data_IF_738610059312
#
_entry.id   IF_738610059312
#
_cell.length_a   1.000
_cell.length_b   1.000
_cell.length_c   1.000
_cell.angle_alpha   90.00
_cell.angle_beta   90.00
_cell.angle_gamma   90.00
#
_symmetry.space_group_name_H-M   'P 1'
#
loop_
_entity.id
_entity.type
_entity.pdbx_description
1 polymer ?
#
# COMPACT_ATOMS: atom_id res chain seq x y z
N UNK A 1 34.75 -33.89 25.34
CA UNK A 1 34.39 -32.61 25.22
C UNK A 1 33.51 -31.63 24.10
N UNK A 2 32.75 -30.97 23.69
CA UNK A 2 31.94 -30.31 22.91
C UNK A 2 30.53 -30.59 22.84
N UNK A 3 29.58 -30.80 23.78
CA UNK A 3 27.82 -30.23 23.44
C UNK A 3 27.57 -29.58 25.09
N UNK A 4 27.78 -28.54 24.86
CA UNK A 4 27.43 -27.69 25.55
C UNK A 4 26.96 -26.65 25.38
N UNK A 5 27.25 -25.86 24.18
CA UNK A 5 27.17 -24.43 23.65
C UNK A 5 26.11 -24.06 22.61
N UNK A 6 25.11 -24.93 22.62
CA UNK A 6 24.21 -25.01 21.62
C UNK A 6 22.73 -24.43 22.37
N UNK A 7 22.71 -24.09 24.07
CA UNK A 7 21.26 -23.78 24.76
C UNK A 7 21.12 -22.18 24.78
N UNK A 8 22.44 -21.56 24.59
CA UNK A 8 22.85 -19.83 24.69
C UNK A 8 21.63 -19.52 23.61
N UNK A 9 22.35 -20.00 22.18
CA UNK A 9 22.11 -19.80 20.97
C UNK A 9 20.95 -19.97 19.84
N UNK A 10 20.37 -21.08 20.91
CA UNK A 10 18.98 -21.44 20.33
C UNK A 10 17.93 -20.61 20.80
N UNK A 11 17.94 -19.66 21.45
CA UNK A 11 17.00 -19.60 22.47
C UNK A 11 16.65 -17.64 21.60
N UNK A 12 17.49 -17.25 20.57
CA UNK A 12 17.24 -16.65 19.96
C UNK A 12 16.88 -16.34 18.41
N UNK A 13 16.98 -17.72 18.11
CA UNK A 13 17.32 -18.89 16.58
C UNK A 13 15.19 -19.04 16.59
N UNK A 14 14.86 -19.16 17.87
CA UNK A 14 13.46 -19.19 17.66
C UNK A 14 12.68 -18.05 17.48
N UNK A 15 13.22 -16.56 18.37
CA UNK A 15 12.47 -15.92 18.07
C UNK A 15 12.61 -15.19 16.64
N UNK A 16 13.84 -15.53 16.22
CA UNK A 16 13.85 -14.73 14.99
C UNK A 16 13.13 -15.33 14.01
N UNK A 17 12.83 -17.00 13.93
CA UNK A 17 12.27 -17.66 13.07
C UNK A 17 10.39 -17.16 13.24
N UNK A 18 10.50 -16.69 14.24
CA UNK A 18 8.79 -16.01 14.16
C UNK A 18 8.92 -14.89 13.58
N UNK A 19 10.12 -13.69 13.47
CA UNK A 19 10.06 -12.51 12.72
C UNK A 19 9.95 -12.72 10.94
N UNK A 20 10.21 -13.78 10.75
CA UNK A 20 11.05 -14.20 9.13
C UNK A 20 9.50 -14.78 8.83
N UNK A 21 8.73 -15.59 9.36
CA UNK A 21 7.33 -16.30 9.39
C UNK A 21 6.30 -14.93 9.22
N UNK A 22 6.41 -13.85 10.07
CA UNK A 22 5.72 -12.31 10.11
C UNK A 22 5.89 -11.64 8.60
N UNK A 23 6.93 -11.79 8.53
CA UNK A 23 7.88 -10.74 7.48
C UNK A 23 7.38 -11.18 6.08
N UNK A 24 7.60 -12.96 6.07
CA UNK A 24 6.90 -13.29 4.62
C UNK A 24 5.52 -13.12 5.19
N UNK A 25 4.92 -13.39 5.56
CA UNK A 25 3.37 -13.61 5.61
C UNK A 25 2.60 -11.96 5.25
N UNK A 26 3.34 -11.29 5.98
CA UNK A 26 3.04 -10.20 5.44
C UNK A 26 3.58 -9.37 3.78
N UNK A 27 4.72 -10.09 3.42
CA UNK A 27 5.16 -9.49 2.20
C UNK A 27 3.93 -9.92 1.34
N UNK A 28 3.31 -11.41 1.47
CA UNK A 28 3.09 -12.35 0.72
C UNK A 28 0.96 -11.81 0.42
N UNK A 29 1.05 -11.32 1.70
CA UNK A 29 -0.18 -10.50 1.76
C UNK A 29 -0.38 -9.19 1.18
N UNK A 30 0.87 -8.39 1.07
CA UNK A 30 0.90 -6.96 0.63
C UNK A 30 1.34 -7.36 -0.89
N UNK A 31 1.92 -8.53 -1.58
CA UNK A 31 1.96 -9.11 -2.60
C UNK A 31 0.65 -9.14 -3.71
N UNK A 32 -0.21 -10.05 -2.71
CA UNK A 32 -1.44 -10.97 -2.91
C UNK A 32 -2.44 -9.99 -2.71
N UNK A 33 -2.26 -8.87 -1.93
CA UNK A 33 -3.74 -8.04 -1.57
C UNK A 33 -2.65 -6.89 -2.80
N UNK A 34 -3.23 -6.98 -3.75
CA UNK A 34 -2.72 -5.67 -4.78
C UNK A 34 -3.60 -5.12 -5.51
N UNK A 35 -4.77 -4.75 -4.14
CA UNK A 35 -5.64 -3.55 -4.26
C UNK A 35 -4.58 -2.60 -3.53
N UNK A 36 -3.98 -1.55 -4.79
CA UNK A 36 -4.67 -0.35 -4.88
C UNK A 36 -4.52 1.00 -3.61
N UNK A 37 -3.42 0.31 -2.36
CA UNK A 37 -2.85 1.34 -1.70
C UNK A 37 -1.62 2.32 -2.32
N UNK A 38 -2.31 3.01 -3.76
CA UNK A 38 -1.22 4.03 -3.40
C UNK A 38 -0.02 3.90 -2.70
N UNK A 39 1.03 3.76 -3.20
CA UNK A 39 2.30 3.81 -2.60
C UNK A 39 2.90 5.44 -3.18
N UNK A 40 1.84 6.31 -2.45
CA UNK A 40 2.12 7.87 -2.32
C UNK A 40 3.19 8.38 -1.27
N UNK A 41 4.67 7.18 -1.27
CA UNK A 41 5.46 7.85 0.04
C UNK A 41 6.47 8.15 -1.37
N UNK A 42 6.22 8.75 -2.28
CA UNK A 42 6.95 9.94 -2.71
C UNK A 42 6.21 11.71 -2.28
N UNK A 43 7.07 12.81 -2.57
CA UNK A 43 6.42 13.71 -2.62
C UNK A 43 5.41 13.18 -4.21
N UNK A 44 4.05 13.38 -3.39
CA UNK A 44 3.08 13.81 -4.29
C UNK A 44 3.17 14.71 -4.70
N UNK A 45 2.96 14.51 -6.16
CA UNK A 45 2.76 15.30 -7.07
C UNK A 45 1.50 16.06 -6.89
N UNK A 46 1.26 17.64 -6.91
CA UNK A 46 0.03 18.43 -6.79
C UNK A 46 -0.86 17.37 -6.87
N UNK A 47 -1.86 16.65 -6.10
CA UNK A 47 -2.77 16.22 -6.25
C UNK A 47 -3.94 16.71 -7.70
N UNK A 48 -3.78 16.20 -8.57
CA UNK A 48 -4.00 16.72 -9.77
C UNK A 48 -5.67 17.01 -9.53
N UNK A 49 -6.01 17.86 -10.22
CA UNK A 49 -7.66 18.07 -10.18
C UNK A 49 -8.21 16.77 -10.68
N UNK A 50 -7.88 15.73 -11.01
CA UNK A 50 -8.34 14.56 -11.69
C UNK A 50 -8.44 13.64 -10.60
N UNK A 51 -7.60 13.93 -9.98
CA UNK A 51 -7.86 12.72 -8.64
C UNK A 51 -8.30 13.26 -7.53
N UNK A 52 -8.68 14.41 -7.17
CA UNK A 52 -9.74 14.77 -6.42
C UNK A 52 -10.94 14.48 -6.90
N UNK A 53 -11.23 14.13 -8.20
CA UNK A 53 -12.51 13.91 -8.73
C UNK A 53 -12.61 12.40 -8.37
N UNK A 54 -11.59 11.51 -8.74
CA UNK A 54 -11.37 10.26 -8.85
C UNK A 54 -11.97 9.38 -6.94
N UNK A 55 -11.81 10.19 -6.41
CA UNK A 55 -11.52 10.59 -5.09
C UNK A 55 -13.11 10.93 -4.21
N UNK A 56 -13.79 11.61 -5.01
CA UNK A 56 -15.08 11.82 -5.00
C UNK A 56 -16.15 10.60 -5.64
N UNK A 57 -15.81 10.28 -6.48
CA UNK A 57 -16.36 8.95 -7.24
C UNK A 57 -16.32 7.99 -6.29
N UNK A 58 -14.94 7.47 -5.83
CA UNK A 58 -15.07 6.68 -4.73
C UNK A 58 -15.85 6.24 -3.25
N UNK A 59 -16.12 7.84 -2.84
CA UNK A 59 -16.51 8.35 -1.61
C UNK A 59 -17.89 8.42 -1.94
N UNK A 60 -18.79 7.91 -2.92
CA UNK A 60 -19.36 8.28 -3.33
C UNK A 60 -20.62 10.01 -2.93
N UNK A 61 -19.55 10.43 -3.06
CA UNK A 61 -20.14 11.89 -3.24
C UNK A 61 -20.35 12.76 -4.43
N UNK A 62 -20.25 12.08 -5.01
CA UNK A 62 -20.64 12.36 -7.23
C UNK A 62 -21.12 11.30 -8.17
N UNK A 63 -21.70 11.49 -8.69
CA UNK A 63 -22.34 10.28 -9.84
C UNK A 63 -21.70 9.89 -10.80
N UNK A 64 -21.22 8.99 -11.32
CA UNK A 64 -20.40 8.17 -12.62
C UNK A 64 -20.72 9.79 -13.85
N UNK A 65 -21.89 10.26 -13.74
CA UNK A 65 -22.28 11.33 -14.59
C UNK A 65 -21.55 12.66 -14.45
N UNK A 66 -21.70 13.22 -13.47
CA UNK A 66 -20.88 14.17 -12.73
C UNK A 66 -19.31 14.10 -12.98
N UNK A 67 -18.58 13.03 -12.66
CA UNK A 67 -17.46 12.70 -12.89
C UNK A 67 -17.18 13.11 -14.39
N UNK A 68 -17.99 12.45 -15.18
CA UNK A 68 -17.77 12.38 -16.81
C UNK A 68 -17.42 13.92 -17.50
N UNK A 69 -18.59 14.75 -16.74
CA UNK A 69 -18.49 15.92 -17.25
C UNK A 69 -17.13 17.00 -16.58
N UNK A 70 -17.18 16.46 -15.30
CA UNK A 70 -15.86 17.31 -14.83
C UNK A 70 -14.11 17.25 -15.41
N UNK A 71 -14.50 15.58 -15.25
CA UNK A 71 -13.46 14.99 -16.15
C UNK A 71 -12.64 15.60 -17.24
N UNK A 72 -14.16 15.85 -18.37
CA UNK A 72 -14.10 16.29 -19.79
C UNK A 72 -13.41 17.75 -19.59
N UNK A 73 -14.22 18.77 -18.49
CA UNK A 73 -13.49 19.80 -18.66
C UNK A 73 -12.10 20.04 -17.88
N UNK A 74 -11.86 19.19 -17.48
CA UNK A 74 -10.25 19.04 -16.96
C UNK A 74 -9.38 18.78 -18.30
N UNK A 75 -9.81 17.77 -18.56
CA UNK A 75 -8.94 17.71 -20.07
C UNK A 75 -8.81 18.72 -21.09
N UNK A 76 -9.42 19.19 -21.25
CA UNK A 76 -10.15 20.25 -22.16
C UNK A 76 -9.07 21.77 -22.06
N UNK A 77 -9.19 21.90 -20.32
CA UNK A 77 -8.44 22.93 -19.56
C UNK A 77 -7.15 22.54 -18.86
N UNK A 78 -6.23 22.17 -18.97
CA UNK A 78 -5.14 22.22 -18.10
C UNK A 78 -4.86 22.86 -17.90
N UNK A 79 -4.63 23.31 -16.29
CA UNK A 79 -4.03 24.34 -15.02
C UNK A 79 -3.16 24.28 -14.49
#
# INVERSE_FOLDING_TARGET
>A
MFYDHGYMAGMHLGWWLVWLVIGVGVFLVLRNSGTSRDASQGPTPPDTPMDILKRRLASGDITPEEFEQRAALLRKHPV
#
